data_IF_367770745793
#
_entry.id   IF_367770745793
#
_cell.length_a   1.000
_cell.length_b   1.000
_cell.length_c   1.000
_cell.angle_alpha   90.00
_cell.angle_beta   90.00
_cell.angle_gamma   90.00
#
_symmetry.space_group_name_H-M   'P 1'
#
loop_
_entity.id
_entity.type
_entity.pdbx_description
1 polymer ?
#
# COMPACT_ATOMS: atom_id res chain seq x y z
N UNK A 1 9.04 -21.16 2.63
CA UNK A 1 8.11 -20.03 2.72
C UNK A 1 8.66 -18.80 3.43
N UNK A 2 8.96 -17.84 2.51
CA UNK A 2 9.89 -16.97 2.33
C UNK A 2 9.68 -15.85 1.58
N UNK A 3 8.45 -15.82 0.88
CA UNK A 3 8.69 -14.78 -0.41
C UNK A 3 7.97 -13.76 0.09
N UNK A 4 7.21 -13.57 0.85
CA UNK A 4 6.05 -12.70 1.31
C UNK A 4 6.89 -11.45 1.88
N UNK A 5 7.99 -11.50 2.72
CA UNK A 5 8.20 -10.18 3.73
C UNK A 5 9.05 -9.42 3.18
N UNK A 6 9.10 -8.21 3.69
CA UNK A 6 9.56 -6.92 3.11
C UNK A 6 11.36 -7.57 3.71
N UNK A 7 12.77 -7.42 2.82
CA UNK A 7 14.17 -7.72 2.58
C UNK A 7 14.59 -6.99 4.08
N UNK A 8 15.08 -7.59 5.39
CA UNK A 8 15.54 -7.13 6.66
C UNK A 8 16.37 -6.03 6.74
N UNK A 9 16.99 -5.59 5.46
CA UNK A 9 17.62 -4.32 5.03
C UNK A 9 17.01 -3.52 5.16
N UNK A 10 15.57 -3.26 5.14
CA UNK A 10 14.93 -1.82 5.10
C UNK A 10 14.27 -1.48 6.59
N UNK A 11 14.57 -2.70 7.63
CA UNK A 11 14.86 -2.16 8.94
C UNK A 11 15.87 -1.88 9.90
N UNK A 12 16.81 -1.30 8.86
CA UNK A 12 18.21 -0.85 9.44
C UNK A 12 18.24 0.60 9.00
N UNK A 13 19.47 1.14 10.18
CA UNK A 13 20.05 2.41 9.98
C UNK A 13 20.48 3.13 8.44
N UNK A 14 19.81 4.07 8.00
CA UNK A 14 20.53 4.66 6.70
C UNK A 14 21.82 4.55 6.75
N UNK A 15 22.69 3.81 5.62
CA UNK A 15 23.84 3.51 5.00
C UNK A 15 23.76 4.46 4.26
N UNK A 16 25.13 5.12 3.61
CA UNK A 16 26.17 5.41 2.36
C UNK A 16 25.43 5.32 1.51
N UNK A 17 24.53 4.01 0.91
CA UNK A 17 24.13 3.78 -0.10
C UNK A 17 22.76 4.40 -0.28
N UNK A 18 21.89 4.21 1.09
CA UNK A 18 20.37 4.53 1.22
C UNK A 18 20.30 6.46 0.87
N UNK A 19 21.77 7.16 1.87
CA UNK A 19 21.66 8.21 1.48
C UNK A 19 21.97 8.87 -0.23
N UNK A 20 23.10 8.17 -0.72
CA UNK A 20 23.11 7.83 -2.15
C UNK A 20 21.85 8.16 -3.26
N UNK A 21 20.61 7.41 -2.77
CA UNK A 21 19.52 7.04 -3.61
C UNK A 21 18.45 8.18 -3.04
N UNK A 22 18.36 8.78 -1.74
CA UNK A 22 17.79 9.89 -1.50
C UNK A 22 17.35 11.05 -2.60
N UNK A 23 18.04 11.58 -3.61
CA UNK A 23 17.60 12.38 -4.19
C UNK A 23 16.37 12.04 -5.14
N UNK A 24 17.34 10.75 -5.32
CA UNK A 24 16.18 9.83 -6.65
C UNK A 24 14.96 9.06 -5.61
N UNK A 25 14.82 9.14 -4.50
CA UNK A 25 13.80 9.12 -3.37
C UNK A 25 13.27 9.95 -3.58
N UNK A 26 13.36 11.39 -3.40
CA UNK A 26 12.69 12.61 -3.18
C UNK A 26 11.94 12.95 -4.54
N UNK A 27 12.73 12.67 -5.93
CA UNK A 27 11.78 12.67 -6.93
C UNK A 27 10.68 12.10 -7.32
N UNK A 28 10.92 10.56 -6.92
CA UNK A 28 9.64 9.50 -6.75
C UNK A 28 8.67 10.05 -5.57
N UNK A 29 9.18 10.46 -4.75
CA UNK A 29 8.16 10.64 -3.69
C UNK A 29 7.54 12.28 -4.50
N UNK A 30 7.97 12.92 -5.08
CA UNK A 30 7.30 14.29 -5.55
C UNK A 30 6.21 14.12 -6.39
N UNK A 31 6.82 13.05 -7.33
CA UNK A 31 5.81 12.52 -8.53
C UNK A 31 4.90 11.75 -7.92
N UNK A 32 4.76 10.80 -6.89
CA UNK A 32 3.65 10.24 -6.79
C UNK A 32 2.55 11.25 -5.48
N UNK A 33 3.23 11.72 -5.15
CA UNK A 33 2.34 13.33 -3.96
C UNK A 33 1.75 13.75 -5.20
N UNK A 34 2.28 14.38 -6.28
CA UNK A 34 1.30 15.00 -7.43
C UNK A 34 0.13 14.14 -8.31
N UNK A 35 0.56 12.55 -7.81
CA UNK A 35 -0.68 11.82 -8.37
C UNK A 35 -1.37 11.36 -7.69
N UNK A 36 -1.48 11.32 -6.16
CA UNK A 36 -2.07 11.04 -5.10
C UNK A 36 -3.37 12.44 -4.83
N UNK A 37 -2.64 13.93 -5.09
CA UNK A 37 -3.56 14.98 -5.07
C UNK A 37 -4.45 14.81 -6.49
N UNK A 38 -4.23 13.95 -7.36
CA UNK A 38 -5.16 14.30 -8.62
C UNK A 38 -6.37 13.38 -8.49
N UNK A 39 -7.64 14.17 -8.93
CA UNK A 39 -8.60 13.14 -8.84
C UNK A 39 -8.70 12.04 -9.51
N UNK A 40 -9.49 10.88 -9.26
CA UNK A 40 -9.57 9.45 -9.18
C UNK A 40 -9.93 9.60 -10.82
N UNK A 41 -9.62 9.13 -11.49
CA UNK A 41 -10.07 8.86 -13.03
C UNK A 41 -11.14 8.71 -13.30
N UNK A 42 -11.55 7.32 -12.41
CA UNK A 42 -13.05 7.02 -12.63
C UNK A 42 -13.99 7.02 -10.98
N UNK A 43 -15.04 7.53 -11.44
CA UNK A 43 -15.80 7.11 -10.12
C UNK A 43 -17.46 6.00 -10.26
N UNK A 44 -17.25 5.26 -9.22
CA UNK A 44 -18.18 4.18 -9.48
C UNK A 44 -19.40 4.26 -8.33
N UNK A 45 -20.12 4.29 -8.76
CA UNK A 45 -22.00 4.41 -8.18
C UNK A 45 -21.85 3.61 -6.83
N UNK A 46 -21.33 2.73 -6.51
CA UNK A 46 -21.05 1.54 -5.02
C UNK A 46 -19.72 2.39 -4.47
N UNK A 47 -20.29 1.76 -3.02
CA UNK A 47 -19.22 1.84 -1.70
C UNK A 47 -18.36 2.01 -2.35
N UNK A 48 -16.70 2.30 -2.57
CA UNK A 48 -15.45 1.52 -2.65
C UNK A 48 -14.28 1.59 -1.21
N UNK A 49 -13.97 0.36 -0.96
CA UNK A 49 -12.80 0.54 0.18
C UNK A 49 -11.59 -0.23 -0.54
N UNK A 50 -10.66 1.06 -0.50
CA UNK A 50 -9.22 0.47 -0.65
C UNK A 50 -8.58 0.16 0.55
N UNK A 51 -7.22 -1.25 0.07
CA UNK A 51 -7.35 -1.51 1.36
C UNK A 51 -5.73 -1.67 0.62
N UNK A 52 -4.63 -0.84 0.92
CA UNK A 52 -3.15 -0.74 0.37
C UNK A 52 -2.47 -0.65 1.43
N UNK A 53 -0.98 -0.44 1.30
CA UNK A 53 -0.06 -0.07 2.06
C UNK A 53 1.24 0.64 1.03
N UNK A 54 2.17 1.57 2.03
CA UNK A 54 3.03 2.71 1.73
C UNK A 54 4.15 1.14 1.31
N UNK A 55 4.39 0.26 1.65
CA UNK A 55 5.64 -0.45 1.98
C UNK A 55 5.14 -1.86 1.05
N UNK A 56 6.39 -2.30 -0.30
CA UNK A 56 6.76 -3.20 -1.34
C UNK A 56 6.80 -4.14 -0.19
N UNK A 57 6.01 -5.39 -0.87
CA UNK A 57 6.42 -7.01 0.08
C UNK A 57 4.91 -6.60 1.09
N UNK A 58 4.90 -7.88 2.26
CA UNK A 58 3.95 -8.69 2.82
C UNK A 58 3.75 -7.32 4.25
N UNK A 59 2.71 -6.78 3.70
CA UNK A 59 2.10 -6.11 5.03
C UNK A 59 0.87 -6.78 5.16
N UNK A 60 0.05 -7.74 5.08
CA UNK A 60 -1.07 -8.28 5.77
C UNK A 60 -2.33 -7.38 4.60
N UNK A 61 -2.16 -6.81 3.36
CA UNK A 61 -2.85 -6.44 2.65
C UNK A 61 -4.26 -7.44 2.03
N UNK A 62 -3.62 -8.55 2.08
CA UNK A 62 -4.48 -9.12 1.27
C UNK A 62 -5.41 -10.21 2.34
N UNK A 63 -4.91 -10.60 3.45
CA UNK A 63 -5.50 -11.04 4.58
C UNK A 63 -6.51 -10.01 5.39
N UNK A 64 -5.85 -8.96 5.36
CA UNK A 64 -6.77 -7.55 6.33
C UNK A 64 -7.76 -7.84 5.16
N UNK A 65 -7.78 -7.07 3.81
CA UNK A 65 -9.16 -7.60 2.80
C UNK A 65 -10.04 -8.40 2.98
N UNK A 66 -9.10 -9.74 3.10
CA UNK A 66 -10.32 -11.05 3.44
C UNK A 66 -11.07 -10.63 4.75
N UNK A 67 -10.50 -10.43 5.65
CA UNK A 67 -11.05 -10.19 7.02
C UNK A 67 -12.27 -9.24 6.94
N UNK A 68 -11.93 -8.23 6.17
CA UNK A 68 -13.23 -7.20 5.65
C UNK A 68 -14.13 -7.78 5.18
N UNK A 69 -13.96 -8.15 4.04
CA UNK A 69 -15.04 -8.77 3.25
C UNK A 69 -15.48 -9.87 4.50
N UNK A 70 -14.92 -10.49 5.13
CA UNK A 70 -16.32 -11.51 6.30
C UNK A 70 -16.81 -10.50 7.49
N UNK A 71 -16.13 -9.80 7.45
CA UNK A 71 -16.80 -8.86 8.84
C UNK A 71 -18.31 -7.94 7.79
N UNK A 72 -18.03 -8.06 6.76
CA UNK A 72 -19.20 -6.96 5.87
C UNK A 72 -20.11 -8.21 5.21
N UNK A 73 -19.92 -9.24 5.11
CA UNK A 73 -21.08 -10.07 4.86
C UNK A 73 -21.62 -10.68 6.02
N UNK A 74 -20.72 -11.13 7.25
CA UNK A 74 -21.25 -10.91 8.96
C UNK A 74 -22.50 -10.22 9.19
N UNK A 75 -22.50 -8.71 8.34
CA UNK A 75 -23.09 -7.64 9.04
C UNK A 75 -24.43 -7.46 8.23
N UNK A 76 -24.46 -8.50 7.16
CA UNK A 76 -25.83 -8.82 5.86
C UNK A 76 -25.16 -7.87 4.91
N UNK A 77 -23.85 -7.28 4.47
CA UNK A 77 -23.72 -6.75 3.31
C UNK A 77 -23.32 -7.55 2.10
N UNK A 78 -23.05 -7.18 1.06
CA UNK A 78 -22.51 -8.17 -0.12
C UNK A 78 -21.11 -7.07 -1.07
N UNK A 79 -20.33 -7.87 -0.45
CA UNK A 79 -18.74 -7.21 -0.98
C UNK A 79 -18.66 -8.26 -2.15
N UNK A 80 -18.57 -7.67 -3.15
CA UNK A 80 -18.23 -8.10 -4.37
C UNK A 80 -18.68 -7.56 -6.22
#
# INVERSE_FOLDING_TARGET
MALEEAPPFWWRKPGLRAWLLSPLSAAWGAAAARRMEQEPAAHVRAPVLCIGNFIVGGAGKTPTAIEFARAAIARGLKPG
#
